data_IF_296111237151
#
_entry.id   IF_296111237151
#
_cell.length_a   1.000
_cell.length_b   1.000
_cell.length_c   1.000
_cell.angle_alpha   90.00
_cell.angle_beta   90.00
_cell.angle_gamma   90.00
#
_symmetry.space_group_name_H-M   'P 1'
#
loop_
_entity.id
_entity.type
_entity.pdbx_description
1 polymer ?
#
# COMPACT_ATOMS: atom_id res chain seq x y z
N UNK A 1 14.22 24.62 -44.27
CA UNK A 1 15.05 23.19 -44.04
C UNK A 1 15.88 23.39 -42.74
N UNK A 2 15.84 22.79 -41.32
CA UNK A 2 15.10 21.47 -41.35
C UNK A 2 14.68 21.67 -39.71
N UNK A 3 13.83 20.80 -39.58
CA UNK A 3 13.11 20.82 -37.54
C UNK A 3 14.39 19.81 -37.07
N UNK A 4 14.85 20.45 -35.70
CA UNK A 4 15.06 19.80 -34.69
C UNK A 4 13.65 20.01 -33.79
N UNK A 5 13.52 18.34 -34.34
CA UNK A 5 12.94 17.60 -32.82
C UNK A 5 13.46 16.47 -32.21
N UNK A 6 13.99 16.85 -30.90
CA UNK A 6 14.94 15.96 -30.44
C UNK A 6 14.52 16.15 -28.62
N UNK A 7 14.21 14.79 -28.01
CA UNK A 7 13.76 14.21 -27.28
C UNK A 7 13.70 14.87 -25.89
N UNK A 8 12.56 14.68 -25.35
CA UNK A 8 12.52 15.38 -24.01
C UNK A 8 11.50 14.31 -23.26
N UNK A 9 11.46 12.94 -23.34
CA UNK A 9 10.37 11.93 -22.81
C UNK A 9 11.28 11.53 -21.17
N UNK A 10 12.48 11.68 -20.76
CA UNK A 10 13.01 10.68 -19.94
C UNK A 10 13.43 11.67 -18.52
N UNK A 11 13.21 13.16 -18.62
CA UNK A 11 13.48 13.30 -16.87
C UNK A 11 12.36 13.75 -16.53
N UNK A 12 10.73 13.32 -16.92
CA UNK A 12 9.61 14.12 -16.59
C UNK A 12 9.16 12.23 -15.52
N UNK A 13 9.48 11.52 -15.62
CA UNK A 13 9.47 10.34 -15.20
C UNK A 13 10.08 10.17 -13.74
N UNK A 14 11.30 10.31 -13.68
CA UNK A 14 11.95 10.48 -12.75
C UNK A 14 11.41 11.52 -10.97
N UNK A 15 11.23 12.84 -11.98
CA UNK A 15 10.66 13.62 -11.36
C UNK A 15 9.65 13.51 -10.66
N UNK A 16 8.33 12.48 -11.27
CA UNK A 16 7.24 12.51 -11.26
C UNK A 16 7.23 11.70 -9.96
N UNK A 17 7.85 10.50 -10.23
CA UNK A 17 8.11 9.82 -9.35
C UNK A 17 8.79 9.88 -8.14
N UNK A 18 9.80 10.75 -8.02
CA UNK A 18 10.46 11.13 -6.73
C UNK A 18 9.16 11.65 -6.52
N UNK A 19 8.35 12.94 -7.11
CA UNK A 19 7.40 13.67 -6.30
C UNK A 19 6.50 12.66 -5.84
N UNK A 20 5.98 11.44 -6.61
CA UNK A 20 4.89 10.91 -5.78
C UNK A 20 5.48 9.99 -4.77
N UNK A 21 7.13 9.73 -4.47
CA UNK A 21 7.87 8.79 -3.62
C UNK A 21 7.15 9.98 -2.05
N UNK A 22 7.59 11.24 -2.27
CA UNK A 22 7.94 12.24 -1.25
C UNK A 22 6.66 12.07 -0.83
N UNK A 23 5.06 12.08 -1.63
CA UNK A 23 4.06 12.22 -1.30
C UNK A 23 3.51 11.39 -0.64
N UNK A 24 4.16 10.46 -1.21
CA UNK A 24 3.10 8.67 -0.42
C UNK A 24 4.09 8.55 1.11
N UNK A 25 5.25 9.02 1.28
CA UNK A 25 5.83 9.16 2.43
C UNK A 25 5.16 10.33 3.40
N UNK A 26 5.22 11.48 3.05
CA UNK A 26 3.95 12.59 3.71
C UNK A 26 2.67 12.42 3.73
N UNK A 27 2.08 11.38 3.03
CA UNK A 27 0.81 11.19 3.70
C UNK A 27 1.00 10.06 4.45
N UNK A 28 1.68 9.00 4.82
CA UNK A 28 1.97 8.29 5.74
C UNK A 28 1.58 8.48 7.19
N UNK A 29 2.78 10.10 6.74
CA UNK A 29 3.09 10.72 8.16
C UNK A 29 1.67 10.80 8.91
N UNK A 30 0.82 12.05 7.85
CA UNK A 30 0.05 12.50 7.76
C UNK A 30 -1.24 11.61 8.72
N UNK A 31 -1.69 10.17 7.80
CA UNK A 31 -2.69 9.21 8.48
C UNK A 31 -1.85 8.97 10.06
N UNK A 32 -1.06 8.93 10.29
CA UNK A 32 -0.40 8.17 11.17
C UNK A 32 -0.55 9.62 12.52
N UNK A 33 -0.19 10.38 12.06
CA UNK A 33 -0.76 11.85 12.94
C UNK A 33 -1.78 11.52 13.19
N UNK A 34 -3.01 11.97 12.16
CA UNK A 34 -4.42 11.71 12.26
C UNK A 34 -5.14 9.90 13.20
N UNK A 35 -4.18 9.47 13.05
CA UNK A 35 -4.49 8.01 13.92
C UNK A 35 -4.05 8.28 15.24
N UNK A 36 -3.26 9.18 15.59
CA UNK A 36 -2.16 9.29 16.91
C UNK A 36 -3.34 10.16 17.54
N UNK A 37 -4.11 10.90 16.75
CA UNK A 37 -4.91 12.44 17.43
C UNK A 37 -6.22 11.69 17.60
N UNK A 38 -6.60 10.90 16.83
CA UNK A 38 -8.24 10.25 17.65
C UNK A 38 -8.07 9.38 18.64
N UNK A 39 -6.84 8.32 18.89
CA UNK A 39 -6.76 7.37 19.92
C UNK A 39 -6.70 8.50 21.26
N UNK A 40 -6.03 10.19 21.29
CA UNK A 40 -5.79 10.87 22.31
C UNK A 40 -7.68 11.01 22.33
N UNK A 41 -7.99 11.37 21.36
CA UNK A 41 -9.85 12.05 21.65
C UNK A 41 -10.61 11.42 21.90
N UNK A 42 -9.93 9.58 21.57
CA UNK A 42 -11.58 8.51 22.24
C UNK A 42 -10.92 8.39 23.42
N UNK A 43 -10.40 9.12 24.25
CA UNK A 43 -9.36 8.36 25.32
C UNK A 43 -11.02 7.67 26.53
N UNK A 44 -11.99 7.49 25.82
CA UNK A 44 -13.18 7.13 26.95
C UNK A 44 -14.28 6.39 26.49
N UNK A 45 -13.76 5.52 25.69
CA UNK A 45 -14.50 5.01 24.64
C UNK A 45 -13.65 2.75 24.87
N UNK A 46 -15.24 2.18 25.53
CA UNK A 46 -15.00 0.26 25.69
C UNK A 46 -14.68 -0.11 24.66
N UNK A 47 -13.11 -0.97 24.85
CA UNK A 47 -12.94 -1.95 23.76
C UNK A 47 -13.91 -2.58 23.38
N UNK A 48 -14.38 -2.81 22.15
CA UNK A 48 -15.56 -3.91 21.31
C UNK A 48 -14.28 -4.42 20.58
N UNK A 49 -14.40 -5.76 20.56
CA UNK A 49 -12.98 -6.41 20.13
C UNK A 49 -12.88 -6.69 18.35
N UNK A 50 -13.52 -5.94 17.93
CA UNK A 50 -13.87 -5.57 16.11
C UNK A 50 -12.64 -4.60 15.64
N UNK A 51 -11.89 -3.64 16.19
CA UNK A 51 -10.97 -2.68 15.59
C UNK A 51 -9.69 -3.77 14.94
N UNK A 52 -9.31 -4.98 14.94
CA UNK A 52 -8.07 -5.47 14.17
C UNK A 52 -8.45 -5.60 12.94
N UNK A 53 -9.79 -5.67 12.54
CA UNK A 53 -10.24 -5.88 10.91
C UNK A 53 -9.52 -4.85 10.05
N UNK A 54 -9.98 -3.69 10.66
CA UNK A 54 -10.29 -2.28 9.95
C UNK A 54 -8.38 -1.85 9.57
N UNK A 55 -7.05 -2.52 10.24
CA UNK A 55 -5.78 -2.07 9.86
C UNK A 55 -4.85 -3.03 9.29
N UNK A 56 -4.20 -2.32 8.34
CA UNK A 56 -3.23 -3.44 7.35
C UNK A 56 -2.19 -3.55 8.06
N UNK A 57 -1.74 -4.56 8.39
CA UNK A 57 -0.85 -5.79 8.80
C UNK A 57 0.53 -5.07 8.38
N UNK A 58 0.23 -4.51 7.62
CA UNK A 58 2.32 -3.94 6.55
C UNK A 58 2.63 -3.07 7.24
N UNK A 59 1.51 -1.85 7.68
CA UNK A 59 1.87 -0.70 7.96
C UNK A 59 1.58 0.22 9.28
N UNK A 60 1.12 -1.21 9.64
CA UNK A 60 -0.03 -0.49 11.36
C UNK A 60 -0.82 0.30 11.15
N UNK A 61 -1.37 0.86 10.32
CA UNK A 61 -2.40 1.79 9.96
C UNK A 61 -3.34 1.70 9.11
N UNK A 62 -4.17 2.47 9.26
CA UNK A 62 -6.00 2.47 8.24
C UNK A 62 -5.16 2.16 6.86
N UNK A 63 -6.16 0.98 6.36
CA UNK A 63 -5.23 1.35 4.85
C UNK A 63 -5.96 2.31 3.82
N UNK A 64 -4.84 2.83 3.10
CA UNK A 64 -5.37 3.74 1.98
C UNK A 64 -5.35 3.32 0.70
N UNK A 65 -6.59 3.30 0.24
CA UNK A 65 -6.71 2.02 -0.98
C UNK A 65 -6.56 0.55 -0.69
N UNK A 66 -7.80 -0.17 0.28
CA UNK A 66 -7.59 -1.04 0.89
C UNK A 66 -7.61 -2.16 -0.25
N UNK A 67 -7.02 -3.30 -0.24
CA UNK A 67 -7.05 -4.07 -0.94
C UNK A 67 -7.56 -5.87 0.31
N UNK A 68 -8.24 -6.38 -0.66
CA UNK A 68 -8.41 -8.07 -0.16
C UNK A 68 -8.31 -8.71 -0.88
N UNK A 69 -6.91 -10.08 -0.20
CA UNK A 69 -6.24 -11.25 -1.07
C UNK A 69 -7.64 -12.13 -0.97
N UNK A 70 -7.13 -13.35 -1.93
CA UNK A 70 -8.13 -14.41 -2.15
C UNK A 70 -8.72 -15.08 -0.54
N UNK A 71 -7.25 -14.55 0.24
CA UNK A 71 -7.33 -15.49 1.35
C UNK A 71 -8.16 -14.87 2.55
N UNK A 72 -8.54 -13.46 2.24
CA UNK A 72 -9.26 -12.56 3.17
C UNK A 72 -8.46 -11.83 3.53
N UNK A 73 -7.25 -11.84 3.99
CA UNK A 73 -6.13 -10.49 5.05
C UNK A 73 -6.16 -9.35 3.86
N UNK A 74 -6.47 -8.60 4.48
CA UNK A 74 -6.78 -7.29 4.00
C UNK A 74 -5.33 -6.33 4.21
N UNK A 75 -5.10 -5.02 3.14
CA UNK A 75 -3.64 -4.79 3.24
C UNK A 75 -3.40 -3.47 2.44
N UNK A 76 -3.14 -2.37 2.94
CA UNK A 76 -3.12 -1.16 1.14
C UNK A 76 -2.62 -1.85 0.16
N UNK A 77 -3.16 -1.90 -0.80
CA UNK A 77 -2.80 -2.39 -1.87
C UNK A 77 -1.51 -1.82 -2.12
N UNK A 78 -0.78 -0.49 -2.15
CA UNK A 78 0.51 -0.12 -2.04
C UNK A 78 1.28 -0.97 -1.38
N UNK A 79 0.95 -1.30 0.38
CA UNK A 79 2.00 -2.03 0.55
C UNK A 79 1.77 -3.53 0.10
N UNK A 80 0.99 -4.00 0.08
CA UNK A 80 1.20 -5.47 -0.88
C UNK A 80 1.90 -5.62 -1.79
N UNK A 81 1.91 -4.52 -2.73
CA UNK A 81 2.87 -4.83 -4.00
C UNK A 81 4.54 -4.36 -3.56
N UNK A 82 4.65 -3.10 -2.74
CA UNK A 82 6.28 -3.41 -2.40
C UNK A 82 6.25 -4.35 -1.55
N UNK A 83 5.64 -5.23 -0.75
CA UNK A 83 6.12 -6.24 -0.31
C UNK A 83 6.42 -7.15 -0.76
N UNK A 84 5.97 -7.57 -1.53
CA UNK A 84 5.78 -8.49 -3.10
C UNK A 84 7.22 -8.11 -3.48
N UNK A 85 7.15 -6.74 -4.50
CA UNK A 85 8.73 -6.47 -5.08
C UNK A 85 10.05 -6.83 -3.68
N UNK A 86 10.03 -6.99 -2.78
CA UNK A 86 11.08 -7.38 -2.10
C UNK A 86 11.22 -9.19 -1.87
N UNK A 87 10.38 -9.50 -2.21
CA UNK A 87 10.69 -10.92 -2.17
C UNK A 87 11.72 -11.55 -3.28
N UNK A 88 12.57 -12.64 -2.74
CA UNK A 88 13.59 -13.24 -3.87
C UNK A 88 12.51 -13.70 -4.35
N UNK A 89 12.68 -13.83 -5.71
CA UNK A 89 12.36 -14.29 -6.91
C UNK A 89 13.34 -16.13 -7.06
N UNK A 90 11.93 -16.68 -7.06
CA UNK A 90 13.06 -18.04 -7.32
C UNK A 90 14.21 -18.15 -8.64
N UNK A 91 14.32 -17.58 -8.81
CA UNK A 91 15.00 -17.56 -10.43
C UNK A 91 16.09 -16.29 -10.06
N UNK A 92 16.23 -16.19 -8.71
CA UNK A 92 17.30 -15.02 -9.03
C UNK A 92 16.90 -13.48 -9.28
N UNK A 93 16.03 -13.30 -10.57
CA UNK A 93 15.33 -11.53 -11.04
C UNK A 93 14.39 -11.23 -9.63
N UNK A 94 14.43 -9.92 -9.59
CA UNK A 94 12.92 -9.32 -8.54
C UNK A 94 12.11 -9.86 -9.93
N UNK A 95 10.62 -9.58 -8.93
CA UNK A 95 9.74 -10.32 -9.44
C UNK A 95 9.10 -11.74 -10.24
N UNK A 96 10.07 -12.51 -10.12
CA UNK A 96 9.68 -14.07 -10.96
C UNK A 96 9.09 -14.60 -10.18
N UNK A 97 8.39 -14.49 -8.97
CA UNK A 97 7.98 -15.60 -7.93
C UNK A 97 6.60 -15.76 -8.07
N UNK A 98 5.77 -15.95 -7.39
CA UNK A 98 4.37 -16.12 -7.01
C UNK A 98 3.89 -15.25 -5.83
N UNK A 99 3.07 -14.39 -5.98
CA UNK A 99 2.85 -13.46 -4.92
C UNK A 99 1.88 -14.48 -3.80
N UNK A 100 2.71 -14.08 -2.32
CA UNK A 100 1.88 -14.60 -1.52
C UNK A 100 1.59 -14.08 -0.38
N UNK A 101 0.52 -13.78 0.39
CA UNK A 101 -0.15 -13.46 1.78
C UNK A 101 1.16 -13.63 2.65
N UNK A 102 1.77 -12.01 3.03
CA UNK A 102 2.49 -12.13 4.30
C UNK A 102 1.74 -12.65 5.75
N UNK A 103 0.61 -13.02 5.87
CA UNK A 103 -0.31 -13.32 6.96
C UNK A 103 -0.20 -14.98 6.78
N UNK A 104 -0.44 -15.11 5.74
CA UNK A 104 -1.25 -16.70 5.58
C UNK A 104 -0.29 -17.92 4.60
N UNK A 105 0.73 -16.91 3.93
CA UNK A 105 1.54 -17.94 2.65
C UNK A 105 1.23 -18.13 1.17
N UNK A 106 -0.52 -18.19 1.31
CA UNK A 106 -1.45 -18.55 0.12
C UNK A 106 -1.17 -18.03 -0.88
N UNK A 107 -1.02 -18.49 -2.00
CA UNK A 107 -0.51 -17.85 -3.31
C UNK A 107 -1.71 -16.43 -3.44
N UNK A 108 -1.80 -15.78 -3.93
CA UNK A 108 -1.99 -14.31 -4.01
C UNK A 108 -1.64 -13.99 -5.53
N UNK A 109 -3.39 -14.65 -6.63
CA UNK A 109 -3.56 -14.56 -7.63
C UNK A 109 -4.53 -13.06 -8.03
N UNK A 110 -5.16 -12.90 -7.16
CA UNK A 110 -6.52 -11.39 -7.38
C UNK A 110 -6.23 -10.70 -6.26
N UNK A 111 -6.09 -9.53 -6.34
CA UNK A 111 -6.71 -8.31 -5.17
C UNK A 111 -7.57 -7.84 -5.32
N UNK A 112 -8.59 -7.81 -4.93
CA UNK A 112 -10.21 -7.20 -4.64
C UNK A 112 -10.05 -5.96 -4.01
N UNK A 113 -10.16 -4.55 -4.61
CA UNK A 113 -10.48 -3.63 -3.79
C UNK A 113 -11.51 -3.55 -2.86
N UNK A 114 -11.24 -3.21 -1.73
CA UNK A 114 -12.41 -3.27 -0.90
C UNK A 114 -13.04 -1.74 -0.73
N UNK A 115 -14.22 -1.55 -1.26
CA UNK A 115 -14.56 0.06 -1.43
C UNK A 115 -14.96 0.36 0.53
N UNK A 116 -15.20 -0.22 1.63
CA UNK A 116 -15.90 -0.18 2.27
C UNK A 116 -17.09 -0.54 2.18
N UNK A 117 -17.95 -1.15 2.66
CA UNK A 117 -19.10 -0.80 2.88
C UNK A 117 -19.96 0.65 3.09
N UNK A 118 -20.23 1.81 2.37
CA UNK A 118 -21.17 2.13 2.85
C UNK A 118 -21.75 2.67 4.33
N UNK A 119 -21.58 2.77 5.16
CA UNK A 119 -22.01 2.66 6.64
C UNK A 119 -22.71 3.82 6.63
#
# INVERSE_FOLDING_TARGET
>A
TARHVAGGIGLGLATTYAVWLHRRTARRALVRHAAAEAVEAEAGVTVDDNEDEDVCAICLSPPELPCVTQCGHRFCTDCFVAWWQRQPGVMGGPHLGEARCPLCTSSVVRLSPDFGAAR
#
